data_IF_347304974706
#
_entry.id   IF_347304974706
#
_cell.length_a   1.000
_cell.length_b   1.000
_cell.length_c   1.000
_cell.angle_alpha   90.00
_cell.angle_beta   90.00
_cell.angle_gamma   90.00
#
_symmetry.space_group_name_H-M   'P 1'
#
loop_
_entity.id
_entity.type
_entity.pdbx_description
1 polymer ?
#
# COMPACT_ATOMS: atom_id res chain seq x y z
N UNK A 1 -30.64 -80.48 32.50
CA UNK A 1 -29.85 -78.88 33.03
C UNK A 1 -28.53 -78.90 32.01
N UNK A 2 -28.34 -80.05 31.29
CA UNK A 2 -27.07 -79.61 30.16
C UNK A 2 -27.69 -78.26 29.22
N UNK A 3 -28.97 -78.70 28.47
CA UNK A 3 -29.54 -78.23 27.45
C UNK A 3 -29.74 -76.79 27.52
N UNK A 4 -30.11 -76.11 28.62
CA UNK A 4 -30.20 -74.81 29.06
C UNK A 4 -28.71 -74.27 29.00
N UNK A 5 -27.40 -75.16 29.71
CA UNK A 5 -26.30 -74.35 29.97
C UNK A 5 -26.10 -73.85 28.54
N UNK A 6 -26.02 -75.22 27.97
CA UNK A 6 -25.70 -75.03 26.13
C UNK A 6 -26.21 -73.37 25.47
N UNK A 7 -27.82 -73.53 25.39
CA UNK A 7 -28.26 -72.41 25.38
C UNK A 7 -28.12 -70.77 25.83
N UNK A 8 -27.52 -70.68 27.37
CA UNK A 8 -27.33 -69.47 27.66
C UNK A 8 -25.54 -69.18 26.84
N UNK A 9 -24.73 -70.39 26.79
CA UNK A 9 -23.71 -70.24 26.42
C UNK A 9 -23.77 -69.41 24.89
N UNK A 10 -24.68 -70.12 24.39
CA UNK A 10 -24.78 -69.51 22.67
C UNK A 10 -25.05 -68.36 23.02
N UNK A 11 -26.10 -67.88 23.83
CA UNK A 11 -26.71 -66.56 24.13
C UNK A 11 -25.39 -65.48 24.29
N UNK A 12 -24.60 -65.90 25.17
CA UNK A 12 -23.51 -64.92 25.64
C UNK A 12 -22.41 -64.83 24.77
N UNK A 13 -21.93 -66.12 23.49
CA UNK A 13 -21.17 -66.00 22.39
C UNK A 13 -21.66 -65.50 21.52
N UNK A 14 -22.90 -65.21 21.38
CA UNK A 14 -23.91 -64.42 20.11
C UNK A 14 -23.65 -62.84 20.82
N UNK A 15 -24.14 -62.45 22.38
CA UNK A 15 -23.96 -61.13 22.97
C UNK A 15 -22.45 -60.53 22.25
N UNK A 16 -21.77 -61.54 22.83
CA UNK A 16 -20.15 -60.97 22.53
C UNK A 16 -20.07 -60.18 21.10
N UNK A 17 -20.36 -61.25 20.17
CA UNK A 17 -20.06 -60.92 19.06
C UNK A 17 -20.87 -59.60 18.34
N UNK A 18 -22.26 -59.47 18.66
CA UNK A 18 -23.36 -58.50 18.66
C UNK A 18 -22.34 -56.89 19.05
N UNK A 19 -21.80 -57.04 20.26
CA UNK A 19 -21.19 -56.12 20.83
C UNK A 19 -19.83 -55.91 20.11
N UNK A 20 -18.81 -56.95 19.99
CA UNK A 20 -18.01 -56.84 18.52
C UNK A 20 -18.35 -55.95 17.45
N UNK A 21 -19.46 -56.47 17.01
CA UNK A 21 -19.79 -55.43 15.93
C UNK A 21 -20.11 -53.73 15.81
N UNK A 22 -21.06 -53.98 16.92
CA UNK A 22 -21.22 -52.63 17.61
C UNK A 22 -20.04 -51.60 17.39
N UNK A 23 -19.37 -52.28 18.12
CA UNK A 23 -17.94 -51.63 18.55
C UNK A 23 -17.43 -50.72 16.90
N UNK A 24 -16.59 -51.86 16.31
CA UNK A 24 -16.32 -51.69 14.89
C UNK A 24 -17.41 -50.82 14.06
N UNK A 25 -18.39 -50.80 14.13
CA UNK A 25 -19.23 -49.96 13.40
C UNK A 25 -19.53 -48.56 13.98
N UNK A 26 -19.36 -48.39 15.52
CA UNK A 26 -18.93 -46.95 16.16
C UNK A 26 -17.52 -46.59 15.25
N UNK A 27 -16.86 -47.29 15.21
CA UNK A 27 -15.30 -47.14 14.72
C UNK A 27 -15.58 -46.38 13.39
N UNK A 28 -15.96 -46.75 12.59
CA UNK A 28 -16.28 -46.96 11.23
C UNK A 28 -17.11 -45.47 11.11
N UNK A 29 -18.09 -45.12 12.20
CA UNK A 29 -18.66 -43.63 11.60
C UNK A 29 -18.30 -43.11 12.23
N UNK A 30 -17.41 -42.74 13.39
CA UNK A 30 -16.55 -41.88 13.76
C UNK A 30 -15.30 -41.82 12.96
N UNK A 31 -14.58 -42.22 12.16
CA UNK A 31 -14.01 -42.22 10.75
C UNK A 31 -14.51 -41.84 9.55
N UNK A 32 -15.24 -42.14 9.28
CA UNK A 32 -16.58 -41.83 8.28
C UNK A 32 -16.75 -39.65 8.45
N UNK A 33 -17.26 -39.63 9.62
CA UNK A 33 -17.29 -38.28 10.26
C UNK A 33 -16.04 -37.65 9.93
N UNK A 34 -14.72 -37.87 10.56
CA UNK A 34 -13.43 -37.19 10.89
C UNK A 34 -12.97 -37.31 9.25
N UNK A 35 -13.37 -38.07 8.40
CA UNK A 35 -12.54 -37.70 6.32
C UNK A 35 -13.91 -36.55 5.94
N UNK A 36 -15.12 -36.41 6.13
CA UNK A 36 -15.87 -35.47 5.92
C UNK A 36 -15.42 -34.40 5.98
N UNK A 37 -14.72 -33.80 8.31
CA UNK A 37 -14.49 -33.02 8.26
C UNK A 37 -13.37 -32.66 7.02
N UNK A 38 -12.38 -33.20 7.02
CA UNK A 38 -10.80 -33.47 6.42
C UNK A 38 -11.38 -32.62 5.06
N UNK A 39 -12.01 -32.75 4.19
CA UNK A 39 -13.09 -32.96 2.93
C UNK A 39 -13.52 -31.57 3.03
N UNK A 40 -14.27 -31.28 3.87
CA UNK A 40 -14.81 -29.56 4.22
C UNK A 40 -13.60 -28.47 4.14
N UNK A 41 -12.38 -28.98 5.40
CA UNK A 41 -11.44 -28.18 4.88
C UNK A 41 -10.82 -28.11 4.12
N UNK A 42 -10.71 -28.62 3.37
CA UNK A 42 -9.46 -29.19 1.89
C UNK A 42 -10.35 -28.01 1.29
N UNK A 43 -11.71 -28.20 0.97
CA UNK A 43 -12.46 -27.27 0.43
C UNK A 43 -12.66 -26.04 0.75
N UNK A 44 -12.26 -25.52 2.00
CA UNK A 44 -12.26 -24.39 2.70
C UNK A 44 -11.26 -23.73 2.33
N UNK A 45 -9.71 -24.73 2.34
CA UNK A 45 -8.74 -23.88 2.12
C UNK A 45 -8.32 -23.32 0.74
N UNK A 46 -8.81 -24.29 -0.01
CA UNK A 46 -8.93 -24.07 -1.70
C UNK A 46 -10.09 -22.80 -2.08
N UNK A 47 -10.93 -22.75 -1.43
CA UNK A 47 -11.63 -21.22 -1.94
C UNK A 47 -10.33 -20.10 -1.45
N UNK A 48 -9.93 -20.17 -0.34
CA UNK A 48 -8.92 -19.52 0.21
C UNK A 48 -7.93 -19.10 -0.63
N UNK A 49 -7.17 -20.05 -0.98
CA UNK A 49 -6.16 -20.38 -2.13
C UNK A 49 -6.80 -19.42 -3.19
N UNK A 50 -7.75 -19.59 -3.72
CA UNK A 50 -8.41 -18.97 -4.93
C UNK A 50 -8.50 -17.65 -4.77
N UNK A 51 -9.41 -17.30 -3.67
CA UNK A 51 -9.48 -15.93 -3.14
C UNK A 51 -8.35 -15.09 -3.16
N UNK A 52 -6.96 -15.41 -2.50
CA UNK A 52 -5.53 -15.06 -2.99
C UNK A 52 -4.98 -15.02 -3.86
N UNK A 53 -5.43 -16.04 -4.72
CA UNK A 53 -4.51 -15.66 -6.06
C UNK A 53 -5.73 -14.77 -6.96
N UNK A 54 -6.86 -14.24 -7.11
CA UNK A 54 -7.20 -13.06 -7.35
C UNK A 54 -7.08 -12.23 -6.68
N UNK A 55 -7.01 -11.57 -5.03
CA UNK A 55 -6.10 -10.36 -4.44
C UNK A 55 -4.95 -10.34 -5.63
N UNK A 56 -4.36 -11.30 -5.55
CA UNK A 56 -2.65 -10.85 -6.07
C UNK A 56 -2.80 -10.51 -7.92
N UNK A 57 -3.68 -10.85 -8.68
CA UNK A 57 -3.73 -10.48 -9.65
C UNK A 57 -4.21 -8.68 -9.69
N UNK A 58 -5.40 -8.60 -8.46
CA UNK A 58 -6.13 -7.45 -8.61
C UNK A 58 -4.26 -6.43 -8.51
N UNK A 59 -3.72 -7.09 -6.92
CA UNK A 59 -2.54 -6.19 -7.25
C UNK A 59 -1.57 -5.99 -8.38
N UNK A 60 -1.18 -6.86 -9.04
CA UNK A 60 -0.46 -6.29 -10.24
C UNK A 60 -1.52 -6.07 -11.21
N UNK A 61 -2.43 -5.68 -11.43
CA UNK A 61 -3.46 -4.92 -12.31
C UNK A 61 -3.08 -3.58 -11.89
N UNK A 62 -3.69 -3.12 -10.73
CA UNK A 62 -3.26 -2.02 -9.99
C UNK A 62 -1.88 -1.47 -10.03
N UNK A 63 -1.02 -1.79 -9.74
CA UNK A 63 0.80 -1.56 -9.93
C UNK A 63 0.65 -1.51 -12.08
N UNK A 64 0.43 -2.11 -12.82
CA UNK A 64 0.41 -1.16 -13.83
C UNK A 64 -0.53 -0.41 -14.43
N UNK A 65 -1.05 0.08 -13.70
CA UNK A 65 -2.38 1.10 -13.98
C UNK A 65 -1.89 2.46 -13.59
N UNK A 66 -1.07 2.14 -12.13
CA UNK A 66 0.03 3.29 -11.34
C UNK A 66 0.64 3.82 -12.10
N UNK A 67 1.64 2.39 -12.47
CA UNK A 67 2.56 2.51 -13.30
C UNK A 67 2.30 3.80 -14.52
N UNK A 68 1.54 3.57 -15.76
CA UNK A 68 1.16 4.31 -16.29
C UNK A 68 0.76 5.57 -16.26
N UNK A 69 -0.47 5.62 -15.55
CA UNK A 69 -0.82 6.85 -14.57
C UNK A 69 0.63 7.71 -14.33
N UNK A 70 1.59 6.86 -13.50
CA UNK A 70 2.77 7.82 -13.06
C UNK A 70 3.55 8.41 -14.32
N UNK A 71 3.94 7.55 -15.15
CA UNK A 71 4.32 7.78 -16.79
C UNK A 71 3.73 9.16 -17.53
N UNK A 72 2.17 8.96 -17.70
CA UNK A 72 1.34 9.72 -18.44
C UNK A 72 1.73 11.46 -17.49
N UNK A 73 1.85 11.78 -15.90
CA UNK A 73 1.73 12.56 -15.23
C UNK A 73 3.02 13.52 -15.55
N UNK A 74 4.04 12.57 -15.27
CA UNK A 74 5.34 12.72 -15.65
C UNK A 74 5.68 13.65 -16.83
N UNK A 75 5.27 12.60 -17.88
CA UNK A 75 5.34 12.96 -19.39
C UNK A 75 4.39 14.84 -19.75
N UNK A 76 3.56 14.33 -19.23
CA UNK A 76 2.56 15.80 -19.08
C UNK A 76 3.29 16.96 -18.72
N UNK A 77 4.14 16.74 -17.16
CA UNK A 77 4.90 17.79 -16.69
C UNK A 77 6.28 18.03 -17.56
N UNK A 78 6.84 17.32 -18.22
CA UNK A 78 7.90 17.23 -18.59
C UNK A 78 7.63 18.43 -19.99
N UNK A 79 6.83 17.38 -20.70
CA UNK A 79 5.94 18.82 -21.81
C UNK A 79 6.18 19.99 -21.77
N UNK A 80 5.63 20.29 -20.77
CA UNK A 80 4.54 21.70 -20.01
C UNK A 80 6.27 22.63 -19.56
N UNK A 81 7.19 21.58 -18.68
CA UNK A 81 8.55 22.63 -18.76
C UNK A 81 9.00 22.75 -19.90
N UNK A 82 9.08 22.06 -21.06
CA UNK A 82 9.96 22.17 -22.67
C UNK A 82 9.13 23.49 -22.72
N UNK A 83 7.88 23.65 -23.05
CA UNK A 83 7.06 24.58 -23.42
C UNK A 83 7.22 25.93 -22.60
N UNK A 84 7.43 26.20 -21.19
CA UNK A 84 7.96 27.00 -20.86
C UNK A 84 9.46 27.65 -21.06
N UNK A 85 10.13 26.45 -21.07
CA UNK A 85 11.95 26.74 -21.67
C UNK A 85 11.53 27.32 -22.43
N UNK A 86 10.82 26.73 -23.55
CA UNK A 86 11.01 27.62 -25.05
C UNK A 86 10.40 28.83 -25.30
N UNK A 87 9.51 28.98 -24.30
CA UNK A 87 8.75 30.80 -23.90
C UNK A 87 9.70 31.52 -23.20
N UNK A 88 10.40 31.21 -22.35
CA UNK A 88 11.43 32.02 -21.78
C UNK A 88 12.50 32.27 -22.76
N UNK A 89 13.16 31.13 -23.93
CA UNK A 89 14.22 31.75 -25.04
C UNK A 89 13.73 32.75 -25.98
N UNK A 90 12.58 32.83 -26.28
CA UNK A 90 11.68 33.49 -27.14
C UNK A 90 11.75 34.71 -26.25
N UNK A 91 10.95 34.98 -25.09
CA UNK A 91 11.37 36.25 -24.21
C UNK A 91 12.71 37.45 -24.15
N UNK A 92 13.50 35.85 -23.83
CA UNK A 92 15.33 36.55 -23.71
C UNK A 92 15.63 37.15 -24.96
N UNK A 93 15.30 36.36 -26.37
CA UNK A 93 15.16 36.74 -27.52
C UNK A 93 14.63 37.79 -27.86
N UNK A 94 13.82 38.43 -27.73
CA UNK A 94 12.72 39.97 -27.81
C UNK A 94 13.22 40.46 -27.16
N UNK A 95 13.84 40.83 -25.89
CA UNK A 95 14.26 41.42 -25.00
C UNK A 95 15.75 41.89 -25.34
N UNK A 96 16.36 40.91 -25.74
CA UNK A 96 17.87 41.60 -26.75
C UNK A 96 17.48 42.42 -28.05
N UNK A 97 16.52 41.89 -28.84
CA UNK A 97 15.97 42.73 -29.90
C UNK A 97 15.29 43.97 -29.32
N UNK A 98 14.55 44.21 -28.46
CA UNK A 98 13.71 45.32 -27.62
C UNK A 98 14.79 46.28 -27.08
N UNK A 99 16.33 45.41 -26.70
CA UNK A 99 16.94 46.89 -26.31
C UNK A 99 18.28 46.92 -27.00
N UNK A 100 18.44 46.26 -28.34
CA UNK A 100 19.22 46.89 -29.32
C UNK A 100 17.93 48.37 -29.79
N UNK A 101 17.07 47.93 -30.36
CA UNK A 101 16.21 49.08 -30.99
C UNK A 101 15.99 50.58 -30.19
N UNK A 102 16.76 50.33 -28.66
CA UNK A 102 16.08 50.78 -27.96
C UNK A 102 17.61 52.35 -27.83
N UNK A 103 18.29 51.63 -28.00
CA UNK A 103 20.13 52.08 -27.97
C UNK A 103 20.36 52.29 -29.06
N UNK A 104 19.60 52.11 -30.56
CA UNK A 104 19.49 52.67 -31.87
C UNK A 104 19.14 53.86 -32.14
N UNK A 105 17.78 54.15 -30.90
CA UNK A 105 16.90 55.23 -30.94
C UNK A 105 17.50 55.88 -29.89
N UNK A 106 18.49 56.03 -29.58
CA UNK A 106 19.42 57.04 -28.67
C UNK A 106 18.87 56.80 -26.86
N UNK A 107 18.31 55.44 -26.04
CA UNK A 107 17.83 55.81 -24.86
C UNK A 107 19.35 55.00 -24.17
N UNK A 108 19.89 55.90 -23.26
CA UNK A 108 20.36 55.72 -22.89
C UNK A 108 20.35 54.47 -21.80
N UNK A 109 22.14 53.74 -21.47
CA UNK A 109 21.97 52.32 -20.71
C UNK A 109 21.08 51.76 -19.39
N UNK A 110 21.12 53.34 -18.70
CA UNK A 110 20.41 52.63 -17.33
C UNK A 110 18.82 52.76 -17.98
N UNK A 111 18.37 52.90 -18.75
CA UNK A 111 17.04 52.82 -19.07
C UNK A 111 16.61 51.46 -19.83
N UNK A 112 17.46 50.95 -19.78
CA UNK A 112 17.47 49.53 -21.05
C UNK A 112 16.67 48.55 -19.99
N UNK A 113 15.83 47.32 -20.52
CA UNK A 113 15.34 46.69 -19.80
C UNK A 113 16.08 45.48 -19.68
N UNK A 114 16.13 45.51 -17.95
CA UNK A 114 16.80 43.99 -17.24
C UNK A 114 16.15 43.00 -17.41
N UNK A 115 16.68 42.03 -17.42
CA UNK A 115 16.31 40.64 -16.82
C UNK A 115 15.76 40.18 -15.59
N UNK A 116 16.26 41.60 -14.61
CA UNK A 116 14.92 41.37 -13.17
C UNK A 116 13.52 42.38 -13.64
N UNK A 117 13.44 42.80 -14.35
CA UNK A 117 11.70 43.12 -14.80
C UNK A 117 11.33 41.92 -15.43
N UNK A 118 11.74 40.91 -15.96
CA UNK A 118 11.37 39.53 -16.46
C UNK A 118 11.27 38.64 -15.76
N UNK A 119 11.84 38.83 -14.21
CA UNK A 119 11.99 37.64 -13.62
C UNK A 119 10.97 37.59 -12.32
N UNK A 120 10.48 38.02 -11.94
CA UNK A 120 9.07 38.07 -10.58
C UNK A 120 7.97 36.80 -11.12
N UNK A 121 7.80 36.86 -12.29
CA UNK A 121 6.64 35.93 -12.83
C UNK A 121 7.26 34.10 -12.78
N UNK A 122 8.58 34.27 -12.04
CA UNK A 122 9.43 33.00 -12.13
C UNK A 122 9.40 32.41 -10.69
N UNK A 123 9.64 33.19 -10.02
CA UNK A 123 9.86 32.53 -8.66
C UNK A 123 8.57 31.86 -8.01
N UNK A 124 7.90 32.60 -7.70
CA UNK A 124 6.59 32.06 -6.95
C UNK A 124 6.30 30.56 -7.51
N UNK A 125 6.39 29.67 -8.06
CA UNK A 125 6.20 28.44 -9.20
C UNK A 125 7.31 27.56 -9.02
N UNK A 126 8.32 27.63 -8.76
CA UNK A 126 9.63 26.59 -9.09
C UNK A 126 9.81 26.10 -7.25
N UNK A 127 9.13 27.02 -6.27
CA UNK A 127 9.01 27.11 -4.63
C UNK A 127 7.79 26.23 -4.06
N UNK A 128 6.95 26.09 -5.11
CA UNK A 128 5.54 25.17 -4.63
C UNK A 128 5.94 23.66 -5.22
N UNK A 129 6.98 23.90 -5.96
CA UNK A 129 7.01 22.36 -6.64
C UNK A 129 8.24 21.06 -5.80
N UNK A 130 8.77 22.01 -5.14
CA UNK A 130 9.91 21.54 -4.29
C UNK A 130 9.00 21.47 -2.93
N UNK A 131 8.16 22.19 -2.42
CA UNK A 131 7.47 22.09 -1.40
C UNK A 131 6.43 20.52 -1.05
N UNK A 132 5.91 20.27 -2.37
CA UNK A 132 5.19 18.76 -2.12
C UNK A 132 5.58 18.05 -2.18
N UNK A 133 7.07 17.72 -3.23
CA UNK A 133 7.60 16.47 -3.16
C UNK A 133 8.22 16.87 -1.20
N UNK A 134 8.76 17.55 -0.97
CA UNK A 134 9.49 17.69 0.43
C UNK A 134 8.05 17.27 1.76
N UNK A 135 6.75 17.74 1.57
CA UNK A 135 5.71 17.13 2.27
C UNK A 135 5.17 16.12 2.00
N UNK A 136 5.26 15.28 0.91
CA UNK A 136 4.97 14.04 0.85
C UNK A 136 6.38 13.38 1.35
N UNK A 137 7.08 13.49 1.32
CA UNK A 137 8.42 12.77 2.16
C UNK A 137 8.73 13.04 3.43
N UNK A 138 7.82 14.34 3.82
CA UNK A 138 7.73 14.07 5.38
C UNK A 138 6.87 13.82 6.36
N UNK A 139 5.28 13.16 5.39
CA UNK A 139 4.23 11.96 6.12
C UNK A 139 5.32 11.12 5.98
N UNK A 140 6.14 10.54 5.76
CA UNK A 140 6.58 8.75 5.93
C UNK A 140 7.54 8.93 6.72
N UNK A 141 7.94 7.71 7.45
CA UNK A 141 9.20 7.57 8.49
C UNK A 141 9.51 6.05 8.13
N UNK A 142 10.85 5.33 7.91
CA UNK A 142 11.42 3.95 8.34
C UNK A 142 11.29 3.41 9.45
N UNK A 143 10.84 2.51 9.58
CA UNK A 143 10.36 1.69 10.96
C UNK A 143 11.76 1.57 11.72
N UNK A 144 11.57 1.86 12.67
CA UNK A 144 13.25 1.39 13.44
C UNK A 144 13.56 -0.03 14.18
N UNK A 145 12.37 -1.18 13.94
CA UNK A 145 12.75 -2.18 13.73
C UNK A 145 12.86 -3.07 12.44
N UNK A 146 12.12 -2.93 11.18
CA UNK A 146 12.09 -3.36 10.25
C UNK A 146 12.62 -2.83 9.02
N UNK A 147 12.97 -1.20 9.07
CA UNK A 147 13.45 -0.09 7.89
C UNK A 147 12.43 -0.19 6.94
N UNK A 148 10.45 -0.89 7.16
CA UNK A 148 9.86 -0.11 6.13
C UNK A 148 9.12 1.15 6.16
N UNK A 149 8.69 1.60 5.07
CA UNK A 149 8.26 2.77 5.20
C UNK A 149 7.04 2.95 5.28
N UNK A 150 6.40 3.97 6.62
CA UNK A 150 5.39 3.79 7.68
C UNK A 150 4.65 5.12 7.34
N UNK A 151 3.69 5.83 7.72
CA UNK A 151 3.09 6.95 8.38
C UNK A 151 3.93 7.27 9.48
N UNK A 152 4.54 8.72 9.41
CA UNK A 152 5.34 9.22 11.17
C UNK A 152 4.37 9.17 12.04
N UNK A 153 3.34 9.18 11.77
CA UNK A 153 2.41 9.52 12.79
C UNK A 153 1.59 7.94 13.52
N UNK A 154 2.09 7.05 12.47
CA UNK A 154 1.21 5.57 12.94
C UNK A 154 2.16 5.01 14.23
N UNK A 155 1.10 4.84 15.40
CA UNK A 155 1.12 4.29 16.51
C UNK A 155 2.44 3.20 16.52
N UNK A 156 1.98 2.09 16.41
CA UNK A 156 2.37 1.05 16.27
C UNK A 156 2.75 0.52 14.36
N UNK A 157 3.91 -0.03 13.48
CA UNK A 157 4.37 -0.76 12.63
C UNK A 157 3.18 -1.48 11.90
N UNK A 158 2.87 -1.40 11.21
CA UNK A 158 1.63 -2.42 10.74
C UNK A 158 2.16 -3.87 10.29
N UNK A 159 3.17 -3.76 9.50
CA UNK A 159 4.30 -4.90 9.65
C UNK A 159 4.74 -5.60 10.50
N UNK A 160 5.45 -4.68 11.56
CA UNK A 160 6.30 -5.82 12.51
C UNK A 160 5.95 -5.91 13.74
N UNK A 161 4.75 -4.73 13.76
CA UNK A 161 4.06 -4.53 15.34
C UNK A 161 4.94 -3.65 16.42
N UNK A 162 6.08 -3.29 16.11
CA UNK A 162 6.67 -2.80 17.07
C UNK A 162 5.95 -1.09 16.95
N UNK A 163 6.58 -0.70 18.15
CA UNK A 163 5.83 1.03 18.71
C UNK A 163 6.99 1.83 17.97
N UNK A 164 6.38 2.81 17.01
CA UNK A 164 7.04 3.83 16.42
C UNK A 164 7.03 5.26 17.88
N UNK A 165 8.42 5.59 17.63
CA UNK A 165 8.58 6.42 18.52
C UNK A 165 8.60 8.09 17.44
N UNK A 166 7.53 8.80 17.24
CA UNK A 166 7.78 10.20 16.89
C UNK A 166 8.77 10.81 17.42
N UNK A 167 9.83 11.82 16.52
CA UNK A 167 10.75 12.40 16.89
C UNK A 167 10.48 13.61 17.31
N UNK A 168 9.38 14.00 17.19
CA UNK A 168 8.72 15.29 17.92
C UNK A 168 6.79 15.19 18.74
N UNK A 169 7.43 14.44 20.10
CA UNK A 169 6.30 14.48 20.92
C UNK A 169 5.35 15.95 20.81
N UNK A 170 4.11 16.15 20.96
CA UNK A 170 3.12 17.32 21.03
C UNK A 170 3.77 17.93 22.57
N UNK A 171 3.82 18.72 22.76
CA UNK A 171 4.04 19.77 24.03
C UNK A 171 2.77 19.19 25.05
N UNK A 172 3.37 18.64 25.90
CA UNK A 172 1.67 18.60 27.30
C UNK A 172 0.90 19.82 27.21
N UNK A 173 -0.01 19.64 27.35
CA UNK A 173 -0.93 21.44 28.00
C UNK A 173 -0.90 21.18 29.24
N UNK A 174 -0.31 21.90 29.53
CA UNK A 174 -0.17 22.82 30.90
C UNK A 174 -2.05 22.54 31.20
N UNK A 175 -2.38 22.07 32.22
CA UNK A 175 -3.95 22.30 32.83
C UNK A 175 -3.67 23.62 33.23
N UNK A 176 -4.39 24.45 33.37
CA UNK A 176 -4.52 25.27 34.21
C UNK A 176 -5.77 24.88 35.60
N UNK A 177 -4.78 24.66 36.85
CA UNK A 177 -5.74 24.58 37.49
C UNK A 177 -6.49 25.91 37.43
N UNK A 178 -6.88 25.91 38.41
CA UNK A 178 -8.22 27.13 38.95
C UNK A 178 -9.41 26.66 39.77
#
# INVERSE_FOLDING_TARGET
>A
KQLKKIFRQKIDEFSVRLRELLAVYEEAEATRCFIAECEKMSTELDNERKSHADELRQINQDINHLEDTLKGVKGNKDSKKEIIARKYDEIERELRSTNQLLRESGVPEEELLSREHVAPLLDSRMRTSMNDQAKMKAIFQKCQSCEQLIHRNAPICPLCKAKSRSKHPKRPRRRMDS
#
